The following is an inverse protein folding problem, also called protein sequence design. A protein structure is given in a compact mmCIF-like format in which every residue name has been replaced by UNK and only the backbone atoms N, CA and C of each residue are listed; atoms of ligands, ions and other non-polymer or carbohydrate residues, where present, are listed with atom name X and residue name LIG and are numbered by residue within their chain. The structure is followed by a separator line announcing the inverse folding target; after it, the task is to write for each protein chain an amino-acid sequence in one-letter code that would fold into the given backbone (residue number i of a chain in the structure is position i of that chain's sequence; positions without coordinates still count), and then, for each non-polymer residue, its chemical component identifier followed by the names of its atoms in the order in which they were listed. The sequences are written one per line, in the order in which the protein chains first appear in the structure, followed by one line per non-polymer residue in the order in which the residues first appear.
data_IF_325949561837
#
_entry.id   IF_325949561837
#
_cell.length_a   1.000
_cell.length_b   1.000
_cell.length_c   1.000
_cell.angle_alpha   90.00
_cell.angle_beta   90.00
_cell.angle_gamma   90.00
#
_symmetry.space_group_name_H-M   'P 1'
#
loop_
_entity.id
_entity.type
_entity.pdbx_description
1 polymer ?
#
# COMPACT_ATOMS: atom_id res chain seq x y z
N UNK A 1 -27.27 -40.96 -23.46
CA UNK A 1 -27.52 -40.76 -24.79
C UNK A 1 -27.09 -39.39 -25.66
N UNK A 2 -25.42 -39.88 -25.73
CA UNK A 2 -24.82 -37.65 -25.83
C UNK A 2 -24.43 -37.30 -27.21
N UNK A 3 -24.11 -36.07 -27.79
CA UNK A 3 -23.90 -35.34 -28.43
C UNK A 3 -23.39 -34.39 -28.03
N UNK A 4 -22.10 -33.95 -27.63
CA UNK A 4 -20.89 -33.08 -28.91
C UNK A 4 -21.10 -32.05 -29.53
N UNK A 5 -20.52 -31.02 -29.83
CA UNK A 5 -19.02 -30.32 -30.06
C UNK A 5 -19.09 -29.10 -28.89
N UNK A 6 -17.82 -28.56 -29.30
CA UNK A 6 -16.53 -28.24 -29.13
C UNK A 6 -15.40 -27.87 -28.59
N UNK A 7 -14.60 -28.33 -28.15
CA UNK A 7 -13.67 -27.62 -27.41
C UNK A 7 -12.53 -27.29 -28.41
N UNK A 8 -12.28 -25.88 -28.00
CA UNK A 8 -11.04 -25.41 -29.42
C UNK A 8 -9.87 -25.19 -28.67
N UNK A 9 -8.57 -25.94 -29.13
CA UNK A 9 -7.27 -26.25 -28.26
C UNK A 9 -6.73 -24.98 -28.99
N UNK A 10 -5.37 -24.29 -28.35
CA UNK A 10 -4.12 -23.52 -28.83
C UNK A 10 -3.03 -23.70 -28.29
N UNK A 11 -2.09 -24.41 -28.85
CA UNK A 11 -0.72 -24.88 -29.02
C UNK A 11 -0.28 -23.78 -29.72
N UNK A 12 1.39 -23.94 -28.65
CA UNK A 12 2.18 -22.53 -29.48
C UNK A 12 3.11 -23.69 -30.37
N UNK A 13 3.50 -22.46 -31.11
CA UNK A 13 4.57 -22.85 -32.56
C UNK A 13 5.82 -23.38 -32.19
N UNK A 14 6.26 -24.20 -33.16
CA UNK A 14 8.16 -24.74 -33.14
C UNK A 14 8.71 -24.12 -33.30
N UNK A 15 9.79 -24.18 -32.30
CA UNK A 15 11.75 -23.87 -32.76
C UNK A 15 12.05 -24.20 -33.57
N UNK A 16 12.83 -23.57 -34.56
CA UNK A 16 13.41 -23.87 -35.87
C UNK A 16 14.71 -24.03 -35.41
N UNK A 17 15.56 -24.83 -35.16
CA UNK A 17 17.58 -25.01 -34.88
C UNK A 17 17.81 -24.87 -36.55
N UNK A 18 18.75 -24.67 -36.59
CA UNK A 18 19.54 -24.44 -38.15
C UNK A 18 21.15 -24.62 -37.60
N UNK A 19 21.84 -25.84 -37.46
CA UNK A 19 23.14 -26.22 -37.62
C UNK A 19 23.30 -27.75 -38.56
N UNK A 20 24.95 -27.54 -39.83
CA UNK A 20 25.53 -26.78 -40.12
C UNK A 20 26.07 -28.01 -41.43
N UNK A 21 27.11 -27.38 -42.52
CA UNK A 21 27.92 -27.67 -43.28
C UNK A 21 27.93 -26.74 -44.69
N UNK A 22 29.17 -27.57 -45.58
CA UNK A 22 30.47 -27.57 -44.92
C UNK A 22 31.33 -26.79 -46.38
N UNK A 23 32.50 -27.00 -46.31
CA UNK A 23 33.90 -26.71 -46.96
C UNK A 23 33.86 -26.87 -48.22
N UNK A 24 34.38 -25.78 -49.18
CA UNK A 24 35.75 -27.20 -49.45
C UNK A 24 36.77 -26.18 -49.66
N UNK A 25 38.10 -26.79 -49.74
CA UNK A 25 39.45 -26.61 -50.23
C UNK A 25 39.32 -26.50 -51.73
N UNK A 26 40.66 -26.42 -52.83
CA UNK A 26 41.85 -26.18 -52.40
C UNK A 26 41.96 -24.76 -52.79
N UNK A 27 44.01 -24.78 -52.80
CA UNK A 27 44.64 -25.00 -54.04
C UNK A 27 46.33 -24.15 -53.33
N UNK A 28 46.91 -25.26 -53.88
CA UNK A 28 48.35 -25.32 -53.54
C UNK A 28 49.37 -24.17 -54.07
N UNK A 29 50.96 -23.42 -53.81
CA UNK A 29 51.48 -22.89 -54.24
C UNK A 29 52.74 -22.45 -53.33
N UNK A 30 54.11 -23.65 -53.67
CA UNK A 30 55.01 -23.21 -53.76
C UNK A 30 56.11 -22.61 -52.27
N UNK A 31 57.19 -23.19 -51.82
CA UNK A 31 58.28 -22.12 -51.25
C UNK A 31 59.25 -21.67 -51.85
N UNK A 32 59.47 -20.46 -51.01
CA UNK A 32 60.17 -19.77 -51.76
C UNK A 32 61.62 -19.73 -50.51
N UNK A 33 62.87 -20.28 -50.71
CA UNK A 33 64.21 -20.49 -49.61
C UNK A 33 64.42 -18.55 -49.98
N UNK A 34 64.94 -18.17 -49.00
CA UNK A 34 66.15 -17.18 -48.47
C UNK A 34 67.22 -16.55 -49.85
N UNK A 35 67.77 -15.38 -49.11
CA UNK A 35 69.03 -15.40 -48.99
C UNK A 35 69.37 -14.89 -47.31
N UNK A 36 70.30 -15.82 -46.59
CA UNK A 36 71.10 -15.24 -45.53
C UNK A 36 72.02 -14.60 -46.00
N UNK A 37 72.51 -12.81 -45.25
CA UNK A 37 73.72 -12.20 -45.29
C UNK A 37 74.03 -12.19 -43.83
N UNK A 38 75.04 -12.46 -43.57
CA UNK A 38 76.22 -12.56 -42.01
C UNK A 38 77.00 -11.93 -42.20
N UNK A 39 77.55 -10.92 -41.67
CA UNK A 39 78.62 -10.09 -41.92
C UNK A 39 78.88 -9.43 -39.62
N UNK A 40 79.34 -9.61 -39.06
CA UNK A 40 81.17 -9.99 -38.56
C UNK A 40 81.12 -8.66 -38.00
N UNK A 41 81.65 -8.54 -36.77
CA UNK A 41 82.55 -7.67 -35.81
C UNK A 41 81.92 -6.28 -35.81
N UNK A 42 82.18 -5.06 -34.68
CA UNK A 42 83.01 -5.52 -33.26
C UNK A 42 82.17 -4.38 -32.51
N UNK A 43 82.09 -4.59 -30.87
CA UNK A 43 82.85 -4.62 -30.03
C UNK A 43 82.83 -4.08 -28.69
N UNK A 44 83.58 -4.56 -27.47
CA UNK A 44 82.52 -4.32 -26.12
C UNK A 44 83.23 -2.98 -25.33
N UNK A 45 82.64 -2.61 -23.84
CA UNK A 45 81.36 -2.08 -23.46
C UNK A 45 82.38 -0.97 -22.99
N UNK A 46 80.86 0.02 -22.79
CA UNK A 46 81.36 1.50 -22.27
C UNK A 46 79.90 1.34 -20.72
N UNK A 47 80.28 1.66 -20.33
CA UNK A 47 78.83 1.82 -19.06
C UNK A 47 78.25 3.21 -18.59
N UNK A 48 76.87 3.52 -19.14
CA UNK A 48 76.84 4.43 -18.61
C UNK A 48 75.70 4.79 -17.43
N UNK A 49 76.32 4.99 -15.71
CA UNK A 49 75.73 5.73 -15.23
C UNK A 49 75.00 6.66 -15.28
N UNK A 50 73.52 6.84 -15.26
CA UNK A 50 72.48 7.26 -14.45
C UNK A 50 71.03 7.16 -14.67
N UNK A 51 70.42 6.57 -13.42
CA UNK A 51 69.28 6.11 -13.06
C UNK A 51 68.76 6.67 -12.26
N UNK A 52 68.18 8.56 -12.51
CA UNK A 52 67.76 9.18 -11.76
C UNK A 52 66.42 8.43 -10.96
N UNK A 53 66.51 7.99 -9.96
CA UNK A 53 65.22 7.05 -8.98
C UNK A 53 64.34 8.21 -8.41
N UNK A 54 63.41 8.78 -8.98
CA UNK A 54 62.12 9.46 -8.26
C UNK A 54 61.62 8.29 -7.86
N UNK A 55 61.36 8.02 -6.88
CA UNK A 55 60.90 6.92 -6.46
C UNK A 55 59.80 7.67 -5.79
N UNK A 56 58.53 7.58 -5.96
CA UNK A 56 57.11 8.13 -5.29
C UNK A 56 56.84 6.73 -5.19
N UNK A 57 56.71 6.17 -3.26
CA UNK A 57 56.40 5.19 -2.92
C UNK A 57 55.33 4.45 -2.93
N UNK A 58 54.29 5.64 -3.63
CA UNK A 58 52.61 4.78 -4.05
C UNK A 58 53.50 4.43 -5.55
N UNK A 59 54.20 4.67 -6.41
CA UNK A 59 54.55 4.21 -7.42
C UNK A 59 55.09 3.09 -7.64
N UNK A 60 56.11 2.95 -6.48
CA UNK A 60 56.35 1.44 -5.89
C UNK A 60 55.93 0.26 -5.74
N UNK A 61 54.74 0.84 -4.86
CA UNK A 61 53.60 0.15 -4.36
C UNK A 61 53.00 -0.41 -5.52
N UNK A 62 52.37 0.90 -6.74
CA UNK A 62 51.63 0.39 -7.32
C UNK A 62 52.04 -0.62 -8.59
N UNK A 63 53.60 -0.27 -8.97
CA UNK A 63 54.42 -1.37 -9.63
C UNK A 63 54.50 -2.78 -9.36
N UNK A 64 54.79 -3.13 -7.42
CA UNK A 64 54.93 -4.28 -6.86
C UNK A 64 53.81 -5.00 -7.14
N UNK A 65 51.92 -4.34 -6.94
CA UNK A 65 50.57 -4.83 -7.03
C UNK A 65 50.44 -5.20 -8.75
N UNK A 66 50.95 -4.40 -9.57
CA UNK A 66 50.58 -5.06 -11.12
C UNK A 66 51.79 -5.72 -11.78
N UNK A 67 52.79 -5.51 -11.03
CA UNK A 67 53.48 -6.97 -11.87
C UNK A 67 52.99 -8.17 -11.81
N UNK A 68 52.18 -8.81 -10.78
CA UNK A 68 51.70 -10.28 -11.41
C UNK A 68 50.44 -10.31 -12.29
N UNK A 69 49.90 -9.10 -12.88
CA UNK A 69 49.04 -8.84 -13.73
C UNK A 69 49.23 -8.87 -15.37
N UNK A 70 50.98 -8.52 -15.16
CA UNK A 70 51.42 -8.42 -17.01
C UNK A 70 51.21 -9.44 -17.55
N UNK A 71 52.05 -10.52 -16.38
CA UNK A 71 52.00 -11.94 -17.45
C UNK A 71 51.37 -12.67 -18.06
N UNK A 72 49.83 -12.42 -17.99
CA UNK A 72 48.57 -12.66 -18.63
C UNK A 72 48.62 -12.06 -19.93
N UNK A 73 49.49 -11.38 -20.78
CA UNK A 73 49.52 -11.37 -22.34
C UNK A 73 48.28 -9.84 -22.28
N UNK A 74 47.95 -9.37 -21.55
CA UNK A 74 47.23 -8.22 -21.66
C UNK A 74 47.92 -6.87 -22.33
N UNK A 75 47.98 -6.58 -23.84
CA UNK A 75 48.26 -5.21 -24.22
C UNK A 75 47.74 -4.71 -23.74
N UNK A 76 48.32 -2.98 -23.88
CA UNK A 76 47.88 -1.69 -23.53
C UNK A 76 46.64 -1.61 -23.93
N UNK A 77 45.78 -2.19 -25.42
CA UNK A 77 44.42 -1.55 -26.02
C UNK A 77 43.70 -2.51 -25.46
N UNK A 78 44.12 -4.08 -24.91
CA UNK A 78 43.04 -4.54 -24.33
C UNK A 78 42.80 -4.89 -23.11
N UNK A 79 43.56 -4.07 -22.28
CA UNK A 79 43.31 -3.32 -20.80
C UNK A 79 42.37 -2.53 -21.15
N UNK A 80 42.20 -1.38 -21.92
CA UNK A 80 41.25 -0.76 -22.21
C UNK A 80 39.88 -1.13 -22.72
N UNK A 81 40.00 -2.31 -23.41
CA UNK A 81 38.59 -2.78 -24.44
C UNK A 81 38.06 -4.37 -22.74
N UNK A 82 38.80 -4.37 -22.20
CA UNK A 82 38.37 -4.87 -20.61
C UNK A 82 38.03 -4.29 -19.87
N UNK A 83 38.51 -3.02 -19.77
CA UNK A 83 37.94 -1.48 -18.46
C UNK A 83 36.20 -1.63 -19.22
N UNK A 84 36.16 -1.04 -20.07
CA UNK A 84 34.86 -1.07 -20.81
C UNK A 84 33.72 -1.87 -20.36
N UNK A 85 34.28 -3.06 -20.04
CA UNK A 85 33.55 -4.17 -20.46
C UNK A 85 32.96 -4.15 -18.69
N UNK A 86 33.73 -4.28 -18.09
CA UNK A 86 34.00 -3.94 -16.33
C UNK A 86 32.41 -3.26 -15.94
N UNK A 87 33.33 -2.19 -16.64
CA UNK A 87 32.55 -0.55 -16.32
C UNK A 87 30.87 -0.99 -16.27
N UNK A 88 30.38 -1.25 -18.01
CA UNK A 88 29.15 -1.70 -17.80
C UNK A 88 28.47 -2.64 -17.27
N UNK A 89 29.13 -3.87 -17.21
CA UNK A 89 28.85 -5.12 -16.01
C UNK A 89 28.52 -4.47 -14.31
N UNK A 90 29.73 -3.63 -13.86
CA UNK A 90 29.07 -3.35 -12.70
C UNK A 90 28.69 -2.34 -12.79
N UNK A 91 28.65 -1.50 -13.55
CA UNK A 91 27.22 -0.33 -13.58
C UNK A 91 26.09 -1.10 -13.16
N UNK A 92 26.05 -2.28 -14.45
CA UNK A 92 24.67 -2.68 -14.41
C UNK A 92 23.92 -3.01 -13.26
N UNK A 93 25.09 -4.23 -12.72
CA UNK A 93 25.21 -4.50 -11.28
C UNK A 93 24.59 -3.64 -10.43
N UNK A 94 25.20 -2.68 -10.06
CA UNK A 94 24.76 -1.45 -9.42
C UNK A 94 23.77 -0.85 -9.43
N UNK A 95 22.56 -0.64 -10.51
CA UNK A 95 21.67 -0.10 -11.20
C UNK A 95 20.91 -1.32 -10.59
N UNK A 96 20.70 -2.43 -11.01
CA UNK A 96 19.84 -3.83 -10.83
C UNK A 96 19.86 -3.87 -9.07
N UNK A 97 20.76 -3.38 -8.00
CA UNK A 97 20.53 -3.38 -6.93
C UNK A 97 20.04 -2.10 -5.89
N UNK A 98 20.30 -1.14 -6.61
CA UNK A 98 19.71 0.46 -6.16
C UNK A 98 17.91 -0.03 -6.62
N UNK A 99 17.46 -0.54 -7.82
CA UNK A 99 16.26 -0.69 -8.18
C UNK A 99 15.66 -1.51 -7.65
N UNK A 100 16.39 -2.82 -7.10
CA UNK A 100 15.81 -3.58 -6.01
C UNK A 100 15.69 -3.01 -4.63
N UNK A 101 16.69 -2.05 -4.03
CA UNK A 101 16.24 -1.74 -2.93
C UNK A 101 15.45 -0.85 -3.17
N UNK A 102 15.05 0.53 -3.88
CA UNK A 102 14.03 0.93 -3.99
C UNK A 102 12.73 0.67 -3.82
N UNK A 103 12.45 -0.86 -4.82
CA UNK A 103 11.34 -1.47 -4.78
C UNK A 103 11.37 -2.35 -3.46
N UNK A 104 12.10 -2.11 -2.57
CA UNK A 104 12.09 -2.91 -1.32
C UNK A 104 11.71 -2.31 -0.53
N UNK A 105 12.38 -1.21 -0.29
CA UNK A 105 11.47 0.24 0.31
C UNK A 105 10.04 0.52 0.36
N UNK A 106 9.89 0.45 -0.63
CA UNK A 106 8.23 0.36 -1.44
C UNK A 106 7.65 -0.05 -1.17
N UNK A 107 7.59 -1.14 -0.93
CA UNK A 107 7.14 -2.72 -0.82
C UNK A 107 6.74 -2.66 0.98
N UNK A 108 8.30 -2.61 1.47
CA UNK A 108 8.69 -2.67 2.56
C UNK A 108 7.44 -1.49 3.93
N UNK A 109 6.83 -0.43 2.98
CA UNK A 109 5.58 0.48 3.61
C UNK A 109 4.61 0.19 3.10
N UNK A 110 4.54 -0.50 2.26
CA UNK A 110 3.17 -1.09 1.99
C UNK A 110 2.64 -2.02 2.35
N UNK A 111 3.26 -2.82 3.05
CA UNK A 111 2.98 -4.45 3.76
C UNK A 111 2.90 -4.17 5.39
N UNK A 112 2.65 -2.70 5.50
CA UNK A 112 2.23 -2.50 6.95
C UNK A 112 0.62 -1.92 7.19
N UNK A 113 -0.30 -2.92 6.73
CA UNK A 113 -1.51 -3.06 6.54
C UNK A 113 -2.03 -3.61 7.69
N UNK A 114 -2.64 -3.35 8.70
CA UNK A 114 -3.60 -4.23 9.49
C UNK A 114 -4.97 -4.21 9.45
N UNK A 115 -5.67 -5.46 9.72
CA UNK A 115 -7.11 -5.36 9.70
C UNK A 115 -7.85 -5.38 10.72
N UNK A 116 -9.44 -4.49 10.87
CA UNK A 116 -9.97 -4.62 11.72
C UNK A 116 -11.66 -5.11 11.28
N UNK A 117 -12.24 -5.03 12.50
CA UNK A 117 -13.43 -6.31 11.92
C UNK A 117 -14.81 -4.79 12.86
N UNK A 118 -15.61 -4.24 12.03
CA UNK A 118 -16.41 -3.52 12.58
C UNK A 118 -18.17 -4.27 12.59
N UNK A 119 -18.12 -4.44 13.56
CA UNK A 119 -19.74 -5.15 13.78
C UNK A 119 -20.77 -4.08 13.92
N UNK A 120 -21.92 -4.56 12.72
CA UNK A 120 -23.16 -3.85 12.51
C UNK A 120 -24.28 -3.86 13.05
N UNK A 121 -25.28 -3.47 13.58
CA UNK A 121 -26.48 -4.05 13.61
C UNK A 121 -27.22 -4.27 12.18
N UNK A 122 -27.07 -2.95 11.75
CA UNK A 122 -27.61 -2.32 10.55
C UNK A 122 -26.75 -1.55 9.69
N UNK A 123 -26.61 -1.99 8.13
CA UNK A 123 -25.75 -0.96 7.16
C UNK A 123 -26.26 -1.02 6.07
N UNK A 124 -26.73 0.03 5.52
CA UNK A 124 -27.38 0.01 4.22
C UNK A 124 -25.90 0.43 3.34
N UNK A 125 -25.89 -0.17 2.40
CA UNK A 125 -24.88 -0.20 1.28
C UNK A 125 -23.68 -0.44 1.08
N UNK A 126 -23.10 -1.25 2.65
CA UNK A 126 -21.69 -1.48 2.51
C UNK A 126 -21.44 -2.90 1.31
N UNK A 127 -19.80 -2.40 0.57
CA UNK A 127 -19.56 -3.44 -0.09
C UNK A 127 -17.93 -3.79 0.05
N UNK A 128 -17.72 -4.53 -0.50
CA UNK A 128 -16.31 -4.61 -0.78
C UNK A 128 -15.60 -3.31 -1.58
N UNK A 129 -14.70 -2.91 -1.17
CA UNK A 129 -14.56 -1.92 -1.56
C UNK A 129 -14.63 -0.25 -1.31
N UNK A 130 -15.72 -0.31 -0.39
CA UNK A 130 -16.33 0.73 0.94
C UNK A 130 -14.83 1.52 1.22
N UNK A 131 -14.76 2.68 1.04
CA UNK A 131 -14.09 3.49 1.57
C UNK A 131 -14.33 3.73 3.27
N UNK A 132 -13.28 3.81 4.33
CA UNK A 132 -12.91 4.26 5.11
C UNK A 132 -12.22 5.30 6.06
N UNK A 133 -12.94 6.34 6.53
CA UNK A 133 -12.51 7.61 6.73
C UNK A 133 -12.18 7.71 7.97
N UNK A 134 -11.18 8.47 8.55
CA UNK A 134 -10.89 9.28 9.92
C UNK A 134 -11.00 10.73 9.72
N UNK A 135 -12.15 11.24 10.33
CA UNK A 135 -12.37 12.90 10.52
C UNK A 135 -12.36 13.12 8.77
N UNK A 136 -12.83 12.56 7.79
CA UNK A 136 -12.84 12.80 6.06
C UNK A 136 -11.91 12.59 5.71
N UNK A 137 -10.47 11.91 6.02
CA UNK A 137 -9.19 11.24 5.39
C UNK A 137 -9.69 9.66 5.19
N UNK A 138 -9.54 9.05 3.93
CA UNK A 138 -9.50 7.95 3.85
C UNK A 138 -8.30 7.53 4.42
N UNK A 139 -8.26 6.41 4.85
CA UNK A 139 -7.55 5.35 5.89
C UNK A 139 -7.72 4.16 5.33
N UNK A 140 -8.42 3.90 4.92
CA UNK A 140 -8.44 2.35 4.46
C UNK A 140 -9.33 1.65 3.92
N UNK A 141 -10.75 0.83 3.29
CA UNK A 141 -10.97 -0.06 2.70
C UNK A 141 -11.88 -1.21 3.11
N UNK A 142 -13.05 -1.87 3.05
CA UNK A 142 -13.31 -3.06 3.01
C UNK A 142 -13.27 -3.69 2.42
N UNK A 143 -12.80 -4.88 2.85
CA UNK A 143 -12.30 -6.24 1.79
C UNK A 143 -13.02 -7.72 1.58
N UNK A 144 -13.72 -7.57 3.25
CA UNK A 144 -15.06 -8.37 3.13
C UNK A 144 -16.00 -7.31 4.09
N UNK A 145 -17.56 -8.16 3.42
CA UNK A 145 -18.61 -8.48 4.30
C UNK A 145 -19.09 -10.21 4.70
N UNK A 146 -19.05 -9.94 5.91
CA UNK A 146 -19.69 -11.58 6.40
C UNK A 146 -21.33 -10.71 7.01
N UNK A 147 -22.25 -11.39 6.24
CA UNK A 147 -23.83 -11.36 7.17
C UNK A 147 -24.16 -11.95 7.55
N UNK A 148 -24.25 -11.93 9.06
CA UNK A 148 -25.01 -12.90 10.22
C UNK A 148 -26.61 -12.31 10.23
N UNK A 149 -27.17 -13.14 10.85
CA UNK A 149 -28.68 -12.92 11.09
C UNK A 149 -28.81 -11.71 12.29
N UNK A 150 -28.24 -11.69 13.21
CA UNK A 150 -27.99 -10.16 14.35
C UNK A 150 -27.25 -9.06 13.52
N UNK A 151 -26.34 -9.31 12.82
CA UNK A 151 -25.05 -8.59 12.75
C UNK A 151 -24.19 -8.60 11.57
N UNK A 152 -23.97 -7.68 11.08
CA UNK A 152 -22.89 -7.25 9.78
C UNK A 152 -21.61 -7.13 9.84
N UNK A 153 -20.60 -8.26 9.41
CA UNK A 153 -18.95 -8.01 10.02
C UNK A 153 -18.45 -7.40 8.88
N UNK A 154 -17.91 -6.33 8.51
CA UNK A 154 -17.15 -5.54 7.59
C UNK A 154 -15.86 -5.42 8.20
N UNK A 155 -14.91 -6.36 7.47
CA UNK A 155 -13.43 -6.66 7.80
C UNK A 155 -12.88 -5.39 6.65
N UNK A 156 -11.83 -4.36 7.51
CA UNK A 156 -11.59 -3.13 7.10
C UNK A 156 -9.75 -3.28 7.04
N UNK A 157 -9.44 -3.02 5.46
CA UNK A 157 -8.26 -2.73 5.78
C UNK A 157 -7.66 -1.47 5.62
N UNK A 158 -6.43 -1.34 7.21
CA UNK A 158 -5.96 -0.35 7.08
C UNK A 158 -4.68 -0.03 6.23
N UNK A 159 -4.43 1.48 5.76
CA UNK A 159 -3.34 1.26 4.57
C UNK A 159 -2.05 1.16 5.50
N UNK A 160 -1.78 2.27 6.39
CA UNK A 160 -0.61 2.02 7.47
C UNK A 160 -0.75 1.77 8.53
N UNK A 161 0.65 1.17 9.34
CA UNK A 161 0.25 0.96 10.81
C UNK A 161 0.49 2.13 11.66
N UNK A 162 0.88 3.57 10.88
CA UNK A 162 0.81 4.47 12.00
C UNK A 162 -1.02 5.43 12.13
N UNK A 163 -1.92 4.50 11.23
CA UNK A 163 -2.97 5.38 11.59
C UNK A 163 -3.43 4.84 12.34
N UNK A 164 -3.96 5.43 13.43
CA UNK A 164 -4.51 4.85 14.77
C UNK A 164 -6.05 5.23 14.84
N UNK A 165 -6.46 4.42 14.73
CA UNK A 165 -8.29 4.15 15.36
C UNK A 165 -8.44 4.05 16.82
N UNK A 166 -8.68 4.66 17.74
CA UNK A 166 -8.94 5.10 19.18
C UNK A 166 -10.43 3.72 19.41
N UNK A 167 -10.50 3.20 20.43
CA UNK A 167 -11.20 2.37 20.75
C UNK A 167 -12.32 3.07 20.89
N UNK A 168 -12.43 4.55 21.85
CA UNK A 168 -13.69 5.31 22.04
C UNK A 168 -14.41 6.28 21.27
N UNK A 169 -13.70 6.15 19.46
CA UNK A 169 -14.11 6.28 18.63
C UNK A 169 -15.47 5.74 18.28
N UNK A 170 -16.65 6.36 17.47
CA UNK A 170 -18.11 6.67 17.05
C UNK A 170 -17.29 5.68 15.49
N UNK A 171 -17.93 5.13 15.43
CA UNK A 171 -17.85 4.21 13.66
C UNK A 171 -19.05 4.43 13.24
N UNK A 172 -19.87 5.03 12.04
CA UNK A 172 -20.88 5.27 11.40
C UNK A 172 -20.81 5.06 10.14
N UNK A 173 -21.63 4.10 9.79
CA UNK A 173 -21.56 3.72 8.37
C UNK A 173 -22.43 5.48 7.70
N UNK A 174 -22.08 6.02 6.71
CA UNK A 174 -22.94 6.86 6.21
C UNK A 174 -22.87 6.82 4.00
N UNK A 175 -24.33 7.95 4.37
CA UNK A 175 -24.13 7.84 2.93
C UNK A 175 -23.98 8.72 2.32
N UNK A 176 -23.12 9.57 2.03
CA UNK A 176 -22.95 10.78 1.65
C UNK A 176 -22.70 11.10 -0.08
N UNK A 177 -23.10 12.31 -0.51
CA UNK A 177 -22.98 12.66 -2.01
C UNK A 177 -23.91 12.39 -2.99
N UNK A 178 -23.65 13.34 -3.89
CA UNK A 178 -24.77 13.01 -4.88
C UNK A 178 -25.33 11.34 -5.56
N UNK A 179 -24.16 11.07 -5.83
CA UNK A 179 -24.00 9.35 -6.10
C UNK A 179 -24.69 8.50 -4.79
N UNK A 180 -24.90 8.77 -3.45
CA UNK A 180 -25.22 8.11 -2.25
C UNK A 180 -23.94 6.97 -2.49
N UNK A 181 -22.92 7.57 -2.15
CA UNK A 181 -21.75 6.92 -1.76
C UNK A 181 -21.59 5.99 -0.48
N UNK A 182 -21.63 4.80 0.17
CA UNK A 182 -21.31 4.72 1.13
C UNK A 182 -20.17 4.78 1.60
N UNK A 183 -20.15 4.97 3.06
CA UNK A 183 -18.62 5.42 3.44
C UNK A 183 -18.76 5.07 4.36
N UNK A 184 -17.67 4.35 5.12
CA UNK A 184 -17.52 4.52 7.22
C UNK A 184 -16.64 5.53 7.52
N UNK A 185 -17.43 6.51 8.39
CA UNK A 185 -16.87 7.68 8.87
C UNK A 185 -16.41 6.69 10.28
N UNK A 186 -15.41 6.96 10.44
CA UNK A 186 -14.78 7.15 11.92
C UNK A 186 -14.17 8.58 13.04
N UNK A 187 -15.50 8.72 14.02
CA UNK A 187 -15.00 10.24 14.60
C UNK A 187 -14.40 9.74 15.98
N UNK A 188 -13.16 9.63 16.47
CA UNK A 188 -12.37 9.81 17.61
C UNK A 188 -13.19 10.74 18.75
N UNK A 189 -13.53 10.31 19.84
CA UNK A 189 -14.03 11.00 21.04
C UNK A 189 -12.59 12.03 21.74
N UNK A 190 -13.12 12.87 22.37
CA UNK A 190 -12.31 13.34 23.39
C UNK A 190 -12.20 12.77 24.90
N UNK A 191 -11.15 12.24 25.54
CA UNK A 191 -9.81 12.54 25.61
C UNK A 191 -9.24 11.41 24.57
N UNK A 192 -8.67 11.77 23.59
CA UNK A 192 -7.05 11.10 22.50
C UNK A 192 -6.23 10.54 23.62
N UNK A 193 -6.66 9.09 23.08
CA UNK A 193 -5.79 8.27 23.88
C UNK A 193 -4.16 8.35 22.81
N UNK A 194 -3.05 8.70 23.57
CA UNK A 194 -1.50 8.85 23.35
C UNK A 194 -1.09 7.59 23.49
N UNK A 195 -0.83 6.04 22.58
CA UNK A 195 -0.51 5.34 22.51
C UNK A 195 0.48 4.76 23.08
N UNK A 196 1.38 3.56 23.88
CA UNK A 196 2.79 3.67 23.53
C UNK A 196 2.73 2.96 22.15
N UNK A 197 2.42 1.84 21.98
CA UNK A 197 2.51 1.11 21.04
C UNK A 197 1.86 0.97 19.79
N UNK A 198 2.29 0.24 18.49
CA UNK A 198 1.60 0.32 17.71
C UNK A 198 0.66 -0.50 17.17
N UNK A 199 -0.71 -0.54 16.34
CA UNK A 199 -1.91 -1.29 16.26
C UNK A 199 -1.48 -3.23 15.54
N UNK A 200 -0.10 -2.99 15.39
CA UNK A 200 0.70 -4.45 14.70
C UNK A 200 1.53 -4.89 16.11
N UNK A 201 1.26 -4.44 17.60
CA UNK A 201 2.36 -4.97 18.44
C UNK A 201 1.97 -6.09 18.95
N UNK A 202 2.67 -6.90 19.37
CA UNK A 202 2.24 -7.43 20.56
C UNK A 202 1.37 -7.00 21.53
N UNK A 203 2.05 -6.19 22.14
CA UNK A 203 1.46 -5.50 23.17
C UNK A 203 0.27 -4.45 23.28
N UNK A 204 -0.57 -4.62 22.12
CA UNK A 204 -1.49 -3.70 21.63
C UNK A 204 -2.93 -4.20 22.18
N UNK A 205 -3.25 -5.15 22.86
CA UNK A 205 -4.44 -6.10 23.32
C UNK A 205 -4.12 -5.67 24.67
N UNK A 206 -3.00 -5.16 25.44
CA UNK A 206 -3.11 -5.27 26.64
C UNK A 206 -3.38 -4.06 27.14
N UNK A 207 -2.66 -2.39 26.29
CA UNK A 207 -3.47 -1.35 26.45
C UNK A 207 -4.90 -1.30 26.28
N UNK A 208 -5.35 -1.32 25.13
CA UNK A 208 -6.63 -1.59 25.08
C UNK A 208 -7.13 -0.24 24.69
N UNK A 209 -6.31 0.87 24.30
CA UNK A 209 -6.57 2.44 24.23
C UNK A 209 -7.09 2.53 22.20
N UNK A 210 -6.93 1.78 21.94
CA UNK A 210 -7.00 1.17 20.63
C UNK A 210 -7.30 0.19 20.00
N UNK A 211 -7.37 0.28 18.36
CA UNK A 211 -8.29 -0.92 17.69
C UNK A 211 -6.84 -1.38 17.51
N UNK A 212 -6.35 -2.70 17.62
CA UNK A 212 -5.29 -3.62 17.59
C UNK A 212 -5.58 -4.63 16.09
N UNK A 213 -4.58 -5.51 15.60
CA UNK A 213 -5.24 -6.25 14.19
C UNK A 213 -5.97 -7.24 14.47
N UNK A 214 -7.12 -7.59 13.58
CA UNK A 214 -8.08 -8.72 13.93
C UNK A 214 -8.95 -8.08 15.04
N UNK A 215 -9.08 -7.05 15.58
CA UNK A 215 -9.74 -6.59 16.42
C UNK A 215 -11.21 -6.61 15.95
N UNK A 216 -12.42 -6.57 16.79
CA UNK A 216 -13.43 -6.10 16.84
C UNK A 216 -14.05 -4.67 17.34
N UNK A 217 -14.71 -3.76 16.64
CA UNK A 217 -15.04 -2.86 17.04
C UNK A 217 -16.75 -2.52 16.62
N UNK A 218 -17.42 -2.24 17.43
CA UNK A 218 -18.94 -1.62 17.39
C UNK A 218 -19.65 -0.72 16.41
N UNK A 219 -19.55 -0.48 15.63
CA UNK A 219 -20.70 0.47 14.13
C UNK A 219 -21.73 0.59 14.82
N UNK A 220 -22.20 1.65 14.15
CA UNK A 220 -23.84 2.22 14.33
C UNK A 220 -24.18 2.60 12.91
N UNK A 221 -25.28 2.75 12.56
CA UNK A 221 -25.91 3.29 11.50
C UNK A 221 -25.76 4.70 11.58
N UNK A 222 -25.25 5.48 10.10
CA UNK A 222 -25.63 6.71 10.74
C UNK A 222 -26.82 7.42 10.10
N UNK A 223 -26.21 8.70 8.37
CA UNK A 223 -27.24 8.72 8.02
C UNK A 223 -27.18 7.99 6.84
N UNK A 224 -28.72 7.58 6.53
CA UNK A 224 -28.99 7.41 5.19
C UNK A 224 -30.40 7.54 4.80
N UNK A 225 -30.41 7.13 2.96
CA UNK A 225 -31.75 7.97 2.48
C UNK A 225 -32.53 6.96 2.41
N UNK A 226 -32.17 5.53 2.91
CA UNK A 226 -33.47 4.35 2.86
C UNK A 226 -33.73 4.33 4.20
N UNK A 227 -33.06 5.04 5.08
CA UNK A 227 -33.84 5.53 6.58
C UNK A 227 -34.72 6.38 6.71
N UNK A 228 -34.46 7.20 6.34
CA UNK A 228 -35.25 8.53 5.73
C UNK A 228 -36.32 8.12 4.88
N UNK A 229 -36.67 7.69 3.76
CA UNK A 229 -37.27 7.60 2.91
C UNK A 229 -38.29 5.96 3.25
N UNK A 230 -37.97 5.47 3.87
CA UNK A 230 -38.73 4.64 5.15
C UNK A 230 -39.55 5.20 6.14
N UNK A 231 -38.75 6.29 6.91
CA UNK A 231 -39.53 7.07 7.71
C UNK A 231 -41.07 7.81 6.85
N UNK A 232 -40.67 8.15 6.30
CA UNK A 232 -41.75 9.30 5.08
C UNK A 232 -43.08 8.12 4.85
N UNK A 233 -42.68 7.39 4.41
CA UNK A 233 -43.56 6.05 3.81
C UNK A 233 -44.06 5.11 4.79
N UNK A 234 -43.41 4.99 5.66
CA UNK A 234 -44.57 4.77 7.11
C UNK A 234 -45.18 6.16 7.54
N UNK A 235 -44.83 7.25 7.84
CA UNK A 235 -45.05 8.43 7.88
C UNK A 235 -46.63 8.23 7.20
N UNK A 236 -46.55 8.38 5.89
CA UNK A 236 -47.75 8.48 4.55
C UNK A 236 -48.85 7.77 4.68
N UNK A 237 -48.14 6.44 5.32
CA UNK A 237 -49.10 5.06 5.39
C UNK A 237 -50.27 5.35 6.38
N UNK A 238 -49.63 5.88 7.79
CA UNK A 238 -49.91 6.14 8.92
C UNK A 238 -51.40 7.16 8.55
N UNK A 239 -50.95 8.35 7.90
CA UNK A 239 -51.63 9.73 7.56
C UNK A 239 -52.61 9.07 6.52
N UNK A 240 -52.87 8.37 5.65
CA UNK A 240 -53.67 7.43 5.00
C UNK A 240 -54.70 6.85 5.71
N UNK A 241 -53.84 5.65 6.51
CA UNK A 241 -54.85 4.90 7.73
C UNK A 241 -55.99 5.78 8.86
N UNK A 242 -55.14 6.54 9.38
CA UNK A 242 -55.86 7.55 10.43
C UNK A 242 -56.99 8.54 9.50
N UNK A 243 -56.31 9.11 8.42
CA UNK A 243 -57.31 10.11 7.71
C UNK A 243 -56.90 11.21 7.98
N UNK A 244 -56.66 11.94 7.09
CA UNK A 244 -55.42 13.48 7.62
C UNK A 244 -56.70 14.61 8.27
N UNK A 245 -58.23 14.18 8.27
CA UNK A 245 -58.95 14.99 8.82
C UNK A 245 -58.97 14.89 10.32
N UNK A 246 -58.59 13.28 10.74
CA UNK A 246 -58.82 12.66 12.16
C UNK A 246 -57.28 13.00 13.17
N UNK A 247 -56.07 13.06 12.02
CA UNK A 247 -54.78 13.88 12.48
C UNK A 247 -54.89 15.39 12.89
N UNK A 248 -55.57 16.18 12.11
CA UNK A 248 -55.73 17.42 12.04
C UNK A 248 -56.60 17.60 13.16
N UNK A 249 -57.60 16.81 13.44
CA UNK A 249 -58.89 17.05 14.60
C UNK A 249 -57.76 17.02 15.92
N UNK A 250 -57.22 16.13 16.02
CA UNK A 250 -56.22 15.56 16.99
C UNK A 250 -54.70 16.41 17.32
N UNK A 251 -54.38 16.77 16.17
CA UNK A 251 -53.35 18.28 16.35
C UNK A 251 -54.05 19.47 17.13
N UNK A 252 -55.30 19.77 16.35
CA UNK A 252 -56.27 20.88 17.29
C UNK A 252 -56.46 20.79 18.62
N UNK A 253 -56.83 19.40 19.12
CA UNK A 253 -57.21 18.98 20.21
C UNK A 253 -55.82 19.17 21.07
N UNK A 254 -54.77 18.30 20.22
CA UNK A 254 -53.53 18.75 21.54
C UNK A 254 -53.35 20.13 22.02
N UNK A 255 -53.27 21.08 20.42
CA UNK A 255 -53.00 22.30 20.31
C UNK A 255 -53.78 23.10 21.42
N UNK A 256 -55.21 22.55 21.82
CA UNK A 256 -56.21 23.13 22.76
C UNK A 256 -55.35 23.39 23.96
N UNK A 257 -55.20 21.72 24.51
CA UNK A 257 -54.73 21.22 26.17
C UNK A 257 -53.68 21.71 26.49
N UNK A 258 -52.83 21.91 25.16
CA UNK A 258 -50.83 22.46 25.33
C UNK A 258 -51.15 23.95 25.81
N UNK A 259 -52.60 24.89 25.31
CA UNK A 259 -52.80 26.42 25.53
C UNK A 259 -53.29 26.12 27.01
N UNK A 260 -53.89 25.02 27.46
CA UNK A 260 -55.19 25.61 28.56
C UNK A 260 -53.65 25.07 29.55
N UNK A 261 -52.93 23.94 29.40
CA UNK A 261 -51.92 23.40 30.39
C UNK A 261 -50.70 24.36 30.07
N UNK A 262 -50.28 25.80 29.52
CA UNK A 262 -49.88 26.52 29.30
C UNK A 262 -49.13 27.17 30.89
N UNK A 263 -50.32 27.89 31.54
CA UNK A 263 -49.98 28.49 33.02
C UNK A 263 -49.74 27.55 33.96
N UNK A 264 -49.52 26.00 33.78
CA UNK A 264 -49.23 25.31 34.90
C UNK A 264 -47.43 24.85 34.46
N UNK A 265 -46.86 24.76 33.36
CA UNK A 265 -46.01 24.46 32.63
C UNK A 265 -44.86 25.31 32.95
N UNK A 266 -45.35 26.69 33.20
CA UNK A 266 -44.51 27.95 33.21
C UNK A 266 -44.48 28.10 34.60
N UNK A 267 -45.48 27.50 35.71
CA UNK A 267 -45.17 27.43 37.23
C UNK A 267 -44.29 25.94 37.23
N UNK A 268 -43.90 25.12 36.80
CA UNK A 268 -43.01 23.79 36.71
C UNK A 268 -41.72 23.85 36.34
N UNK A 269 -41.73 24.64 35.19
CA UNK A 269 -40.26 25.09 34.45
C UNK A 269 -39.01 25.77 35.40
N UNK A 270 -39.67 26.84 36.59
CA UNK A 270 -38.49 27.42 37.79
C UNK A 270 -37.83 26.06 38.76
N UNK A 271 -38.66 25.00 38.86
CA UNK A 271 -38.61 24.39 40.25
C UNK A 271 -37.85 22.79 39.21
N UNK A 272 -38.07 23.05 38.21
CA UNK A 272 -36.94 22.03 37.27
C UNK A 272 -35.82 22.49 36.89
N UNK A 273 -35.61 23.62 36.93
CA UNK A 273 -34.30 24.78 36.62
C UNK A 273 -33.45 24.68 37.76
N UNK A 274 -34.18 25.17 39.31
CA UNK A 274 -33.67 24.69 40.37
C UNK A 274 -33.18 23.22 40.66
N UNK A 275 -33.70 22.04 40.11
CA UNK A 275 -33.65 20.41 40.30
C UNK A 275 -32.28 20.21 39.68
N UNK A 276 -31.91 20.94 38.65
CA UNK A 276 -30.89 20.67 37.75
C UNK A 276 -29.71 21.28 37.93
N UNK A 277 -29.64 22.41 38.55
CA UNK A 277 -28.49 23.65 39.45
C UNK A 277 -27.96 22.41 40.54
N UNK A 278 -28.85 21.85 41.32
CA UNK A 278 -28.62 21.46 42.50
C UNK A 278 -28.09 19.73 42.14
N UNK A 279 -28.44 19.18 40.91
CA UNK A 279 -27.73 18.03 40.42
C UNK A 279 -26.44 18.58 39.41
N UNK A 280 -26.19 19.34 38.79
CA UNK A 280 -25.02 19.49 38.16
C UNK A 280 -24.06 20.20 38.45
N UNK A 281 -24.06 20.43 39.93
CA UNK A 281 -22.58 20.43 40.85
C UNK A 281 -22.28 19.51 41.83
N UNK A 282 -22.68 18.22 41.34
CA UNK A 282 -22.33 17.08 41.86
C UNK A 282 -21.07 16.32 41.02
#
# INVERSE_FOLDING_TARGET
MPSAMAKSLLLPHPFFSVSPRPHPHPRAGFPVLKPRRAALLAATPAPDANTSSNNNPLAALWRRTLQPLGDYGFGKRSVWEGGVGLFMVSGAALLALALAWLRGFQLRSRFRKYNTVFEFTQACGICVGTPVRIRGVTVGSVVRVDSSLRSIDATVEVEDDKIIIPRNSMVEVNQSGLLMETLIDITPKDPLPAPSVGPLDPDCTKEGLILCDKERMKGQQGVSLDALVGIFTRLGRDMEEIGVSKSYKLAEKVASIMEEAQPLLTRVHPFFQNFLQLYGNL
#
